data_IF_658488044023
#
_entry.id   IF_658488044023
#
_cell.length_a   1.000
_cell.length_b   1.000
_cell.length_c   1.000
_cell.angle_alpha   90.00
_cell.angle_beta   90.00
_cell.angle_gamma   90.00
#
_symmetry.space_group_name_H-M   'P 1'
#
loop_
_entity.id
_entity.type
_entity.pdbx_description
1 polymer ?
#
# COMPACT_ATOMS: atom_id res chain seq x y z
N UNK A 1 13.81 -10.34 -13.66
CA UNK A 1 12.57 -9.87 -12.66
C UNK A 1 13.08 -8.91 -12.00
N UNK A 2 12.20 -7.55 -12.03
CA UNK A 2 12.32 -6.64 -10.98
C UNK A 2 11.22 -6.12 -10.51
N UNK A 3 10.56 -7.05 -9.87
CA UNK A 3 9.51 -6.27 -8.76
C UNK A 3 9.55 -6.05 -7.23
N UNK A 4 11.07 -5.78 -7.03
CA UNK A 4 11.59 -6.14 -5.65
C UNK A 4 12.09 -4.47 -5.25
N UNK A 5 12.54 -3.38 -6.09
CA UNK A 5 12.85 -2.24 -5.78
C UNK A 5 12.07 -1.30 -5.50
N UNK A 6 10.55 -1.05 -5.86
CA UNK A 6 9.60 -0.44 -5.30
C UNK A 6 9.42 -0.53 -4.22
N UNK A 7 9.10 -1.89 -3.45
CA UNK A 7 9.04 -1.69 -2.14
C UNK A 7 9.85 -1.77 -1.35
N UNK A 8 11.13 -1.42 -2.04
CA UNK A 8 12.34 -1.34 -0.77
C UNK A 8 12.89 -0.25 -1.24
N UNK A 9 11.88 1.19 -1.71
CA UNK A 9 12.32 2.34 -1.81
C UNK A 9 11.28 3.33 -0.20
N UNK A 10 10.37 2.32 0.21
CA UNK A 10 9.13 2.37 1.17
C UNK A 10 9.73 2.40 2.90
N UNK A 11 10.47 2.64 3.12
CA UNK A 11 10.59 2.76 4.86
C UNK A 11 9.16 2.43 5.33
N UNK A 12 9.14 1.49 6.60
CA UNK A 12 8.05 1.39 7.76
C UNK A 12 7.44 2.83 7.96
N UNK A 13 8.41 3.78 8.24
CA UNK A 13 7.41 5.20 8.64
C UNK A 13 6.70 5.59 7.19
N UNK A 14 7.26 5.43 6.63
CA UNK A 14 6.54 6.62 5.18
C UNK A 14 4.81 5.64 4.75
N UNK A 15 5.37 4.35 5.28
CA UNK A 15 4.15 3.18 4.79
C UNK A 15 3.06 3.56 6.12
N UNK A 16 3.28 3.86 7.17
CA UNK A 16 2.50 4.00 8.36
C UNK A 16 2.23 5.27 8.00
N UNK A 17 2.58 6.49 7.60
CA UNK A 17 2.20 7.53 7.15
C UNK A 17 0.91 7.85 6.22
N UNK A 18 1.35 6.61 5.23
CA UNK A 18 0.45 6.34 3.66
C UNK A 18 -0.40 5.96 3.95
N UNK A 19 -0.37 4.82 5.49
CA UNK A 19 -1.82 4.02 5.63
C UNK A 19 -3.03 5.10 6.49
N UNK A 20 -2.34 6.16 7.46
CA UNK A 20 -2.90 7.26 7.81
C UNK A 20 -3.84 8.58 6.84
N UNK A 21 -2.88 8.61 5.71
CA UNK A 21 -3.19 9.58 5.25
C UNK A 21 -4.49 8.62 4.24
N UNK A 22 -4.11 7.85 3.67
CA UNK A 22 -5.61 6.77 3.13
C UNK A 22 -6.84 6.96 3.89
N UNK A 23 -6.51 7.07 5.64
CA UNK A 23 -7.92 6.87 6.14
C UNK A 23 -8.35 8.16 6.70
N UNK A 24 -7.34 9.44 6.12
CA UNK A 24 -7.64 10.92 6.26
C UNK A 24 -8.40 11.40 4.69
N UNK A 25 -7.58 11.06 3.89
CA UNK A 25 -8.40 11.72 2.48
C UNK A 25 -8.63 10.46 1.58
N UNK A 26 -10.47 10.21 1.64
CA UNK A 26 -11.19 9.47 0.93
C UNK A 26 -11.05 9.43 -0.59
N UNK A 27 -11.91 8.93 -1.51
CA UNK A 27 -11.64 8.79 -2.75
C UNK A 27 -11.69 10.06 -3.77
N UNK A 28 -12.84 10.85 -3.08
CA UNK A 28 -13.21 11.77 -3.79
C UNK A 28 -12.40 13.50 -3.09
N UNK A 29 -11.51 13.02 -2.42
CA UNK A 29 -10.74 14.24 -1.93
C UNK A 29 -9.98 15.14 -3.00
N UNK A 30 -10.03 16.22 -3.24
CA UNK A 30 -9.49 16.86 -3.92
C UNK A 30 -8.12 17.08 -3.89
N UNK A 31 -6.97 16.71 -5.03
CA UNK A 31 -5.65 16.18 -5.13
C UNK A 31 -5.39 15.29 -3.76
N UNK A 32 -5.89 14.19 -3.95
CA UNK A 32 -6.09 13.51 -3.19
C UNK A 32 -4.09 12.61 -2.40
N UNK A 33 -3.47 12.46 -4.15
CA UNK A 33 -2.25 12.03 -3.74
C UNK A 33 -1.40 13.05 -3.75
N UNK A 34 -1.33 14.46 -4.06
CA UNK A 34 -0.70 15.61 -3.25
C UNK A 34 -0.75 15.87 -1.96
N UNK A 35 -1.69 15.81 -1.13
CA UNK A 35 -2.03 15.59 0.00
C UNK A 35 -1.78 13.84 0.72
N UNK A 36 -1.05 13.21 0.25
CA UNK A 36 -0.65 12.26 0.99
C UNK A 36 0.45 12.24 0.93
N UNK A 37 0.88 12.42 -0.32
CA UNK A 37 2.60 12.82 -0.63
C UNK A 37 3.31 13.49 0.58
N UNK A 38 2.18 15.16 0.51
CA UNK A 38 2.91 15.54 1.69
C UNK A 38 2.78 15.14 3.19
N UNK A 39 1.57 14.32 3.73
CA UNK A 39 1.65 13.61 4.82
C UNK A 39 2.96 12.23 4.88
N UNK A 40 2.88 11.75 4.38
CA UNK A 40 4.29 10.67 4.06
C UNK A 40 5.49 11.28 3.94
N UNK A 41 5.71 12.51 3.28
CA UNK A 41 6.94 12.67 2.85
C UNK A 41 8.23 12.30 2.22
N UNK A 42 9.00 13.23 1.27
CA UNK A 42 9.90 12.15 0.82
C UNK A 42 9.47 11.38 -0.48
N UNK A 43 8.27 11.63 -1.23
CA UNK A 43 7.89 11.05 -2.29
C UNK A 43 6.95 11.94 -3.21
N UNK A 44 6.73 11.89 -4.03
CA UNK A 44 5.90 12.23 -5.07
C UNK A 44 4.26 11.64 -5.04
N UNK A 45 3.50 12.64 -5.74
CA UNK A 45 2.39 12.17 -5.75
C UNK A 45 1.67 11.08 -6.37
N UNK A 46 2.85 11.09 -8.12
CA UNK A 46 2.60 9.66 -8.59
C UNK A 46 3.46 8.39 -8.03
N UNK A 47 4.46 8.38 -7.30
CA UNK A 47 4.80 7.43 -6.53
C UNK A 47 3.54 6.92 -5.51
N UNK A 48 2.94 7.64 -4.81
CA UNK A 48 2.40 7.58 -3.95
C UNK A 48 1.21 6.86 -4.53
N UNK A 49 0.62 7.29 -5.55
CA UNK A 49 -0.42 6.92 -6.35
C UNK A 49 -0.17 5.39 -7.30
N UNK A 50 0.82 5.27 -8.06
CA UNK A 50 1.55 4.03 -8.06
C UNK A 50 1.86 2.88 -6.90
N UNK A 51 2.04 3.55 -6.03
CA UNK A 51 1.95 2.65 -4.82
C UNK A 51 0.94 2.04 -4.56
N UNK A 52 -0.13 2.96 -4.57
CA UNK A 52 -1.49 2.32 -4.48
C UNK A 52 -2.14 1.45 -5.25
N UNK A 53 -1.63 1.45 -6.22
CA UNK A 53 -2.42 0.93 -7.41
C UNK A 53 -1.67 -0.82 -7.35
N UNK A 54 -0.66 -0.83 -7.20
CA UNK A 54 0.10 -2.12 -6.56
C UNK A 54 -0.52 -2.56 -5.28
N UNK A 55 -0.95 -2.00 -4.23
CA UNK A 55 -1.48 -2.23 -2.72
C UNK A 55 -3.04 -2.76 -3.59
N UNK A 56 -3.79 -2.23 -4.54
CA UNK A 56 -5.33 -2.96 -4.32
C UNK A 56 -4.73 -3.62 -5.65
N UNK A 57 -4.16 -3.83 -6.35
CA UNK A 57 -3.46 -5.25 -7.04
C UNK A 57 -3.11 -6.64 -6.74
N UNK A 58 -2.57 -6.54 -5.54
CA UNK A 58 -2.04 -7.15 -3.85
C UNK A 58 -3.43 -7.71 -3.74
N UNK A 59 -4.35 -7.09 -3.00
CA UNK A 59 -5.70 -7.30 -2.42
C UNK A 59 -6.34 -7.98 -3.37
N UNK A 60 -6.38 -7.30 -4.60
CA UNK A 60 -7.15 -8.34 -6.11
C UNK A 60 -7.39 -9.41 -6.29
N UNK A 61 -5.67 -9.37 -6.21
CA UNK A 61 -5.33 -10.90 -6.28
C UNK A 61 -5.30 -12.10 -5.16
N UNK A 62 -5.59 -11.43 -3.64
CA UNK A 62 -5.78 -12.29 -2.40
C UNK A 62 -7.02 -12.68 -2.33
N UNK A 63 -8.14 -11.61 -3.09
CA UNK A 63 -9.31 -11.68 -2.74
C UNK A 63 -9.74 -13.25 -3.89
N UNK A 64 -9.27 -13.24 -5.06
CA UNK A 64 -9.67 -13.71 -6.16
C UNK A 64 -8.40 -15.64 -6.08
N UNK A 65 -7.99 -15.55 -5.01
CA UNK A 65 -7.29 -16.84 -4.76
C UNK A 65 -6.32 -17.15 -5.50
N UNK A 66 -5.64 -15.76 -6.88
CA UNK A 66 -4.80 -16.07 -7.57
C UNK A 66 -3.26 -15.72 -6.74
N UNK A 67 -2.85 -15.82 -5.50
CA UNK A 67 -1.75 -15.72 -4.87
C UNK A 67 -0.80 -16.56 -5.70
N UNK A 68 0.26 -16.50 -6.39
CA UNK A 68 1.40 -17.34 -6.04
C UNK A 68 1.69 -18.50 -5.27
N UNK A 69 1.82 -19.78 -5.21
CA UNK A 69 2.04 -20.95 -4.25
C UNK A 69 3.47 -20.64 -3.43
N UNK A 70 4.11 -19.39 -3.93
CA UNK A 70 5.35 -18.95 -3.17
C UNK A 70 5.09 -18.26 -1.82
N UNK A 71 4.23 -17.80 -2.02
CA UNK A 71 3.69 -16.76 -0.77
C UNK A 71 3.47 -17.78 0.54
N UNK A 72 3.38 -18.67 0.24
CA UNK A 72 2.68 -19.45 1.49
C UNK A 72 3.90 -20.48 1.92
N UNK A 73 4.99 -20.43 1.61
CA UNK A 73 5.71 -21.25 2.22
C UNK A 73 6.83 -20.20 2.78
N UNK A 74 6.99 -18.87 2.85
CA UNK A 74 7.34 -17.80 2.88
C UNK A 74 7.31 -17.01 4.39
N UNK A 75 7.34 -17.29 5.10
CA UNK A 75 7.38 -16.64 6.64
C UNK A 75 7.93 -15.13 6.67
N UNK A 76 7.39 -14.42 6.20
CA UNK A 76 8.56 -13.24 5.76
C UNK A 76 7.37 -12.38 5.58
N UNK A 77 6.99 -11.13 6.41
CA UNK A 77 5.38 -10.32 6.68
C UNK A 77 6.27 -8.74 6.38
N UNK A 78 5.97 -8.55 5.04
CA UNK A 78 4.60 -7.54 5.03
C UNK A 78 3.66 -7.57 5.01
N UNK A 79 3.08 -8.14 6.39
CA UNK A 79 2.00 -8.79 6.71
C UNK A 79 1.22 -7.90 7.67
N UNK A 80 1.81 -7.19 8.20
CA UNK A 80 1.15 -6.00 8.99
C UNK A 80 0.72 -4.95 8.48
N UNK A 81 0.55 -4.37 6.89
CA UNK A 81 0.12 -3.25 6.05
C UNK A 81 -0.91 -4.34 5.93
N UNK A 82 -1.15 -5.12 5.15
CA UNK A 82 -1.99 -5.74 4.74
C UNK A 82 -3.24 -6.50 5.80
N UNK A 83 -2.80 -6.56 7.02
CA UNK A 83 -4.00 -7.13 8.16
C UNK A 83 -4.42 -6.22 8.78
N UNK A 84 -4.07 -4.35 8.42
CA UNK A 84 -4.83 -3.23 8.82
C UNK A 84 -4.84 -2.68 8.19
N UNK A 85 -5.19 -2.65 6.79
CA UNK A 85 -5.76 -2.28 5.61
C UNK A 85 -7.23 -2.95 5.60
N UNK A 86 -7.28 -4.46 5.07
CA UNK A 86 -8.16 -5.41 5.63
C UNK A 86 -9.11 -5.12 7.27
N UNK A 87 -8.35 -4.68 7.81
CA UNK A 87 -9.52 -4.43 9.39
C UNK A 87 -9.93 -3.16 8.98
N UNK A 88 -9.80 -1.77 8.38
CA UNK A 88 -9.78 -0.64 8.03
C UNK A 88 -10.97 -0.72 7.29
N UNK A 89 -11.00 -0.96 6.38
CA UNK A 89 -11.87 -1.27 5.05
C UNK A 89 -13.44 -2.23 5.38
N UNK A 90 -13.13 -2.39 6.18
CA UNK A 90 -14.91 -3.77 6.93
C UNK A 90 -15.59 -3.12 8.12
N UNK A 91 -15.12 -2.30 8.64
CA UNK A 91 -16.08 -1.50 9.80
C UNK A 91 -16.49 0.38 9.45
#
# INVERSE_FOLDING_TARGET
MASSSFAASWTAKQNKMFEKALALYDQDTPDRWHNIARLVGGKSAEEVKRYYELLVDDVFRIENDKVPSYYSSSRNPSSTLLSLALRYLAS
#
